data_IF_851075733204
#
_entry.id   IF_851075733204
#
_cell.length_a   1.000
_cell.length_b   1.000
_cell.length_c   1.000
_cell.angle_alpha   90.00
_cell.angle_beta   90.00
_cell.angle_gamma   90.00
#
_symmetry.space_group_name_H-M   'P 1'
#
loop_
_entity.id
_entity.type
_entity.pdbx_description
1 polymer ?
#
# COMPACT_ATOMS: atom_id res chain seq x y z
N UNK A 1 3.34 18.49 13.12
CA UNK A 1 3.67 17.19 13.23
C UNK A 1 4.25 16.70 11.69
N UNK A 2 5.33 16.06 12.10
CA UNK A 2 6.00 15.87 11.38
C UNK A 2 6.32 14.69 11.16
N UNK A 3 5.97 13.94 9.84
CA UNK A 3 6.23 12.57 9.30
C UNK A 3 7.47 12.44 9.04
N UNK A 4 8.75 12.35 10.40
CA UNK A 4 9.94 12.00 10.14
C UNK A 4 10.10 10.52 9.39
N UNK A 5 9.78 10.19 8.35
CA UNK A 5 10.25 8.41 7.88
C UNK A 5 11.68 8.21 7.44
N UNK A 6 12.18 7.73 9.22
CA UNK A 6 13.51 6.79 9.54
C UNK A 6 12.98 5.86 9.39
N UNK A 7 13.63 4.74 8.23
CA UNK A 7 13.14 3.73 8.13
C UNK A 7 13.69 2.57 8.63
N UNK A 8 13.24 1.85 9.74
CA UNK A 8 14.24 0.74 10.58
C UNK A 8 13.86 -0.32 9.03
N UNK A 9 14.85 -1.57 8.96
CA UNK A 9 15.32 -2.59 8.26
C UNK A 9 13.75 -3.49 7.85
N UNK A 10 12.78 -3.32 8.73
CA UNK A 10 11.51 -4.34 9.24
C UNK A 10 10.70 -3.57 7.79
N UNK A 11 10.28 -2.62 7.50
CA UNK A 11 9.26 -2.00 5.99
C UNK A 11 9.78 -2.28 4.85
N UNK A 12 10.87 -2.28 4.56
CA UNK A 12 11.47 -2.63 3.07
C UNK A 12 11.20 -3.95 2.94
N UNK A 13 10.57 -5.03 3.93
CA UNK A 13 10.48 -6.52 3.75
C UNK A 13 9.23 -6.34 3.61
N UNK A 14 8.48 -5.56 4.17
CA UNK A 14 7.17 -5.50 4.30
C UNK A 14 6.81 -5.21 2.40
N UNK A 15 7.35 -3.68 2.12
CA UNK A 15 7.61 -3.61 0.86
C UNK A 15 7.77 -4.75 -0.37
N UNK A 16 8.64 -5.04 -0.30
CA UNK A 16 9.44 -6.33 -0.81
C UNK A 16 8.39 -7.59 -0.91
N UNK A 17 7.51 -7.63 0.20
CA UNK A 17 6.81 -9.01 -0.08
C UNK A 17 5.41 -8.75 -0.65
N UNK A 18 5.01 -7.61 -0.52
CA UNK A 18 3.89 -6.86 -1.57
C UNK A 18 4.73 -6.88 -3.28
N UNK A 19 5.75 -6.65 -3.01
CA UNK A 19 6.35 -6.72 -4.59
C UNK A 19 6.13 -8.36 -5.34
N UNK A 20 6.96 -9.23 -4.77
CA UNK A 20 6.48 -10.76 -5.48
C UNK A 20 5.67 -10.96 -5.30
N UNK A 21 4.38 -10.61 -4.16
CA UNK A 21 3.53 -11.25 -4.50
C UNK A 21 2.63 -10.50 -5.92
N UNK A 22 2.49 -9.41 -6.24
CA UNK A 22 2.07 -8.86 -7.33
C UNK A 22 3.02 -9.41 -8.13
N UNK A 23 4.07 -9.64 -8.56
CA UNK A 23 5.18 -10.13 -9.49
C UNK A 23 4.47 -11.61 -10.00
N UNK A 24 4.26 -12.04 -8.67
CA UNK A 24 3.44 -13.25 -8.88
C UNK A 24 2.28 -13.72 -9.25
N UNK A 25 1.32 -12.62 -9.04
CA UNK A 25 0.41 -12.76 -10.00
C UNK A 25 0.35 -12.43 -11.63
N UNK A 26 1.14 -11.41 -11.98
CA UNK A 26 1.68 -11.02 -13.12
C UNK A 26 2.36 -11.94 -13.86
N UNK A 27 3.12 -12.74 -12.95
CA UNK A 27 3.80 -14.13 -13.77
C UNK A 27 2.68 -15.43 -14.20
N UNK A 28 1.68 -15.64 -13.22
CA UNK A 28 0.91 -16.60 -13.23
C UNK A 28 -0.19 -16.68 -14.29
N UNK A 29 -0.22 -15.33 -14.85
CA UNK A 29 -1.71 -14.97 -15.61
C UNK A 29 -2.02 -16.06 -16.74
N UNK A 30 -0.56 -17.05 -17.43
CA UNK A 30 -0.53 -17.71 -18.28
C UNK A 30 -0.49 -19.01 -17.33
N UNK A 31 -0.78 -19.99 -17.07
CA UNK A 31 -0.30 -21.54 -16.61
C UNK A 31 0.85 -21.98 -17.46
N UNK A 32 1.88 -22.01 -16.43
CA UNK A 32 2.81 -22.11 -16.79
C UNK A 32 3.49 -23.31 -15.26
N UNK A 33 3.36 -24.38 -15.68
CA UNK A 33 3.92 -25.39 -13.94
C UNK A 33 5.27 -25.78 -14.48
N UNK A 34 6.30 -24.94 -14.94
CA UNK A 34 7.78 -24.63 -15.19
C UNK A 34 8.16 -23.71 -13.57
N UNK A 35 7.15 -23.01 -13.16
CA UNK A 35 7.14 -22.01 -12.03
C UNK A 35 7.39 -22.78 -10.28
N UNK A 36 7.79 -22.03 -9.34
CA UNK A 36 7.68 -22.85 -7.83
C UNK A 36 6.04 -23.14 -7.52
N UNK A 37 6.17 -23.76 -6.58
CA UNK A 37 4.63 -23.86 -6.10
C UNK A 37 4.19 -22.44 -5.10
N UNK A 38 5.54 -21.64 -4.48
CA UNK A 38 5.01 -20.45 -3.97
C UNK A 38 5.12 -19.62 -4.63
N UNK A 39 5.09 -18.99 -6.34
CA UNK A 39 4.67 -18.70 -6.95
C UNK A 39 3.05 -19.12 -7.23
N UNK A 40 2.79 -19.85 -7.43
CA UNK A 40 1.58 -20.03 -7.65
C UNK A 40 0.72 -19.74 -6.71
N UNK A 41 1.08 -20.18 -5.37
CA UNK A 41 0.66 -19.76 -3.90
C UNK A 41 0.20 -17.98 -3.82
N UNK A 42 1.27 -17.26 -3.98
CA UNK A 42 1.44 -16.07 -3.99
C UNK A 42 0.05 -15.43 -4.80
N UNK A 43 0.48 -16.07 -6.20
CA UNK A 43 -0.40 -15.13 -7.00
C UNK A 43 -1.83 -15.76 -6.56
N UNK A 44 -2.22 -16.87 -6.56
CA UNK A 44 -3.50 -17.70 -6.05
C UNK A 44 -4.07 -16.34 -4.56
N UNK A 45 -3.07 -16.05 -3.76
CA UNK A 45 -3.62 -15.04 -2.69
C UNK A 45 -4.27 -13.53 -3.18
N UNK A 46 -3.01 -13.43 -4.11
CA UNK A 46 -3.40 -11.81 -5.21
C UNK A 46 -5.03 -11.75 -5.54
N UNK A 47 -4.91 -12.83 -6.36
CA UNK A 47 -6.41 -13.05 -6.80
C UNK A 47 -7.63 -13.11 -6.17
N UNK A 48 -7.40 -13.61 -5.15
CA UNK A 48 -8.29 -13.98 -4.25
C UNK A 48 -8.80 -12.85 -3.37
N UNK A 49 -7.77 -11.89 -2.92
CA UNK A 49 -7.64 -9.92 -2.39
C UNK A 49 -8.44 -9.79 -3.27
N UNK A 50 -7.96 -9.43 -4.77
CA UNK A 50 -8.72 -8.80 -5.79
C UNK A 50 -10.47 -9.09 -6.28
N UNK A 51 -10.27 -10.33 -6.13
CA UNK A 51 -11.87 -11.05 -6.56
C UNK A 51 -12.81 -10.20 -5.63
N UNK A 52 -12.31 -10.64 -4.23
CA UNK A 52 -13.24 -10.87 -3.03
C UNK A 52 -12.95 -9.92 -1.46
N UNK A 53 -12.60 -8.67 -2.25
CA UNK A 53 -12.04 -7.63 -1.26
C UNK A 53 -13.03 -7.41 0.18
N UNK A 54 -14.16 -7.66 0.06
CA UNK A 54 -14.82 -7.46 1.28
C UNK A 54 -14.18 -8.81 2.68
N UNK A 55 -13.84 -10.16 1.79
CA UNK A 55 -13.19 -11.43 2.54
C UNK A 55 -12.01 -10.59 3.31
N UNK A 56 -11.60 -9.10 3.52
CA UNK A 56 -10.37 -8.81 3.50
C UNK A 56 -10.51 -8.93 5.19
N UNK A 57 -11.65 -7.35 5.13
CA UNK A 57 -11.60 -6.38 6.18
C UNK A 57 -12.94 -6.53 6.63
N UNK A 58 -13.83 -6.69 5.88
CA UNK A 58 -15.48 -6.62 6.21
C UNK A 58 -16.31 -5.45 5.01
N UNK A 59 -17.12 -5.42 5.51
CA UNK A 59 -17.81 -4.09 4.79
C UNK A 59 -17.67 -2.95 5.12
N UNK A 60 -17.59 -1.85 4.49
CA UNK A 60 -16.96 -0.42 4.66
C UNK A 60 -15.85 -0.15 5.23
N UNK A 61 -14.81 -1.28 5.10
CA UNK A 61 -13.47 -0.95 5.86
C UNK A 61 -12.22 -0.49 4.73
N UNK A 62 -11.14 0.26 5.22
CA UNK A 62 -10.09 0.93 4.12
C UNK A 62 -9.69 -0.06 3.12
N UNK A 63 -9.46 -1.12 3.13
CA UNK A 63 -8.91 -2.30 2.68
C UNK A 63 -10.35 -2.93 1.72
N UNK A 64 -11.08 -2.91 2.19
CA UNK A 64 -12.16 -3.12 1.20
C UNK A 64 -12.83 -1.85 -0.01
N UNK A 65 -12.69 -1.06 0.16
CA UNK A 65 -12.76 0.09 -0.53
C UNK A 65 -12.22 0.46 -1.15
N UNK A 66 -10.26 0.35 -0.66
CA UNK A 66 -8.99 0.18 -1.79
C UNK A 66 -8.97 -0.52 -3.06
N UNK A 67 -9.39 -2.05 -2.47
CA UNK A 67 -9.73 -2.88 -3.39
C UNK A 67 -10.56 -3.04 -4.64
N UNK A 68 -11.77 -2.61 -3.90
CA UNK A 68 -12.84 -2.37 -4.88
C UNK A 68 -12.57 -0.92 -6.13
N UNK A 69 -12.04 0.30 -5.50
CA UNK A 69 -11.62 1.25 -6.05
C UNK A 69 -10.42 1.15 -7.43
N UNK A 70 -9.49 0.31 -7.34
CA UNK A 70 -8.43 -0.05 -7.90
C UNK A 70 -8.66 -1.72 -8.32
N UNK A 71 -9.28 -2.35 -8.21
CA UNK A 71 -9.47 -3.50 -8.54
C UNK A 71 -8.32 -4.58 -8.89
N UNK A 72 -8.24 -4.74 -9.98
CA UNK A 72 -6.78 -5.89 -10.24
C UNK A 72 -5.21 -4.67 -10.72
N UNK A 73 -5.47 -3.56 -10.08
CA UNK A 73 -4.35 -2.45 -9.78
C UNK A 73 -3.21 -2.53 -8.80
N UNK A 74 -3.40 -3.45 -7.86
CA UNK A 74 -3.31 -3.43 -6.57
C UNK A 74 -3.90 -4.69 -5.69
N UNK A 75 -2.69 -4.97 -4.77
CA UNK A 75 -3.23 -5.88 -3.01
C UNK A 75 -3.06 -5.22 -2.39
N UNK A 76 -3.44 -5.41 -1.24
CA UNK A 76 -3.39 -4.65 -0.42
C UNK A 76 -3.87 -4.83 0.85
N UNK A 77 -2.82 -4.73 2.30
CA UNK A 77 -3.28 -5.16 3.61
C UNK A 77 -3.19 -4.56 4.83
N UNK A 78 -4.15 -3.62 6.14
CA UNK A 78 -3.54 -3.49 6.69
C UNK A 78 -2.96 -4.28 7.67
N UNK A 79 -1.96 -3.55 8.52
CA UNK A 79 -1.26 -4.66 9.49
C UNK A 79 -1.34 -3.75 10.93
N UNK A 80 -0.77 -4.52 12.07
CA UNK A 80 -0.83 -3.66 13.27
C UNK A 80 0.23 -2.01 13.55
N UNK A 81 -0.42 -1.49 14.17
CA UNK A 81 0.36 -0.25 14.86
C UNK A 81 0.76 0.80 13.48
N UNK A 82 -0.30 1.12 13.02
CA UNK A 82 0.24 1.80 11.47
C UNK A 82 0.81 1.62 10.97
N UNK A 83 0.94 0.29 10.48
CA UNK A 83 1.44 -0.73 9.54
C UNK A 83 0.62 -0.69 8.04
N UNK A 84 1.15 -0.27 7.09
CA UNK A 84 0.28 -0.73 6.02
C UNK A 84 1.07 -0.74 4.81
N UNK A 85 0.95 -2.01 3.99
CA UNK A 85 1.53 -2.84 2.85
C UNK A 85 0.81 -3.01 1.74
N UNK A 86 1.14 -2.56 0.44
CA UNK A 86 0.23 -2.99 -0.63
C UNK A 86 1.55 -3.02 -1.71
N UNK A 87 1.04 -3.64 -2.96
CA UNK A 87 1.57 -4.10 -4.39
C UNK A 87 1.04 -3.06 -5.40
N UNK A 88 1.61 -2.82 -6.09
CA UNK A 88 0.96 -2.12 -7.40
C UNK A 88 1.58 -2.92 -8.41
N UNK A 89 0.60 -3.74 -9.38
CA UNK A 89 0.54 -4.43 -10.40
C UNK A 89 1.57 -3.75 -11.67
N UNK A 90 2.14 -4.83 -12.52
CA UNK A 90 3.16 -3.74 -13.79
C UNK A 90 1.83 -2.95 -14.46
N UNK A 91 2.14 -1.74 -14.87
CA UNK A 91 1.59 -0.76 -15.83
C UNK A 91 2.82 0.18 -16.64
N UNK A 92 1.89 0.79 -17.34
CA UNK A 92 2.54 2.13 -17.66
C UNK A 92 3.12 3.21 -16.94
N UNK A 93 2.12 3.76 -15.78
CA UNK A 93 2.36 4.36 -14.71
C UNK A 93 3.54 3.65 -13.97
N UNK A 94 3.89 2.58 -13.80
CA UNK A 94 4.53 2.13 -13.11
C UNK A 94 5.81 2.45 -13.49
N UNK A 95 6.36 1.66 -15.24
CA UNK A 95 6.72 1.85 -15.92
C UNK A 95 7.94 3.68 -15.30
N UNK A 96 6.36 4.97 -16.00
CA UNK A 96 6.81 5.99 -15.67
C UNK A 96 7.16 6.62 -14.42
N UNK A 97 7.13 6.13 -13.25
CA UNK A 97 7.73 6.35 -12.24
C UNK A 97 8.73 5.51 -12.13
N UNK A 98 9.67 5.23 -12.94
CA UNK A 98 10.59 4.40 -12.99
C UNK A 98 11.01 2.91 -12.83
N UNK A 99 10.28 2.71 -11.91
CA UNK A 99 9.87 1.01 -11.84
C UNK A 99 9.98 0.18 -13.00
N UNK A 100 10.16 -0.81 -12.45
CA UNK A 100 11.25 -2.01 -13.67
C UNK A 100 9.91 -3.46 -13.49
N UNK A 101 8.30 -2.40 -13.76
CA UNK A 101 6.90 -3.37 -13.68
C UNK A 101 6.11 -3.24 -12.27
N UNK A 102 6.89 -3.81 -11.50
CA UNK A 102 5.95 -3.83 -10.28
C UNK A 102 6.06 -2.56 -9.30
N UNK A 103 5.47 -2.79 -8.48
CA UNK A 103 6.17 -1.63 -7.37
C UNK A 103 5.44 -2.49 -6.06
N UNK A 104 6.31 -2.70 -4.63
CA UNK A 104 5.83 -2.65 -3.73
C UNK A 104 6.31 -1.36 -2.57
N UNK A 105 5.11 -1.04 -1.68
CA UNK A 105 4.59 -0.37 -0.80
C UNK A 105 4.50 -0.55 0.97
N UNK A 106 5.06 0.16 1.42
CA UNK A 106 5.04 -0.06 2.90
C UNK A 106 4.57 1.63 3.70
N UNK A 107 3.75 1.43 4.71
CA UNK A 107 3.34 2.78 5.10
C UNK A 107 3.57 2.83 6.44
N UNK A 108 4.36 3.32 7.63
CA UNK A 108 4.61 3.32 8.88
C UNK A 108 3.83 4.71 9.21
N UNK A 109 2.63 4.63 10.22
CA UNK A 109 2.53 5.95 11.56
C UNK A 109 3.55 5.41 12.88
N UNK A 110 4.49 6.11 12.95
CA UNK A 110 5.42 5.98 14.02
C UNK A 110 4.11 5.73 15.83
N UNK A 111 3.48 6.64 15.44
CA UNK A 111 2.16 6.99 16.48
C UNK A 111 1.43 5.44 16.65
N UNK A 112 1.10 4.70 15.82
CA UNK A 112 0.52 3.83 15.66
C UNK A 112 -0.68 3.76 14.70
N UNK A 113 -0.58 4.98 14.59
CA UNK A 113 -2.53 5.72 13.87
C UNK A 113 -2.92 4.85 12.48
N UNK A 114 -3.86 4.06 12.64
CA UNK A 114 -4.22 3.60 11.47
C UNK A 114 -5.53 4.29 10.71
N UNK A 115 -6.05 4.93 11.29
CA UNK A 115 -6.48 6.32 10.77
C UNK A 115 -5.64 7.27 9.63
N UNK A 116 -4.52 7.95 10.40
CA UNK A 116 -3.80 8.57 9.46
C UNK A 116 -2.69 7.26 8.83
N UNK A 117 -2.45 5.99 8.29
CA UNK A 117 -2.39 5.38 7.53
C UNK A 117 -3.43 4.85 6.69
N UNK A 118 -4.85 4.94 6.74
CA UNK A 118 -5.75 5.10 5.73
C UNK A 118 -5.69 6.24 5.25
N UNK A 119 -5.15 7.34 5.83
CA UNK A 119 -5.24 8.47 5.31
C UNK A 119 -4.09 8.90 3.99
N UNK A 120 -3.36 8.60 4.29
CA UNK A 120 -1.57 8.72 4.08
C UNK A 120 -1.71 8.10 2.62
N UNK A 121 -2.29 6.46 2.17
CA UNK A 121 -1.74 5.73 1.21
C UNK A 121 -3.33 6.30 -0.05
N UNK A 122 -4.00 6.71 -0.21
CA UNK A 122 -4.60 7.73 -1.17
C UNK A 122 -4.22 8.38 -1.32
N UNK A 123 -3.37 9.27 -0.33
CA UNK A 123 -2.33 10.52 -0.53
C UNK A 123 -0.91 10.13 -1.85
N UNK A 124 -0.71 9.53 -1.25
CA UNK A 124 0.49 8.43 -1.82
C UNK A 124 0.29 8.04 -3.39
N UNK A 125 -1.07 7.60 -3.32
CA UNK A 125 -1.60 7.17 -4.40
C UNK A 125 -1.95 8.31 -5.90
N UNK A 126 -2.24 9.47 -4.92
CA UNK A 126 -2.96 10.81 -6.02
C UNK A 126 -1.12 11.05 -6.34
N UNK A 127 -0.32 11.23 -5.46
CA UNK A 127 1.27 11.53 -5.58
C UNK A 127 1.90 10.85 -6.62
N UNK A 128 1.82 9.50 -6.38
CA UNK A 128 2.41 8.51 -7.72
C UNK A 128 1.25 9.05 -9.28
N UNK A 129 0.30 9.58 -8.87
CA UNK A 129 -0.68 9.76 -10.08
C UNK A 129 -1.48 8.46 -10.77
N UNK A 130 -1.75 7.34 -9.55
CA UNK A 130 -2.30 6.21 -10.03
C UNK A 130 -3.54 6.23 -9.91
N UNK A 131 -4.03 7.56 -9.14
CA UNK A 131 -5.47 7.45 -9.17
C UNK A 131 -6.16 9.19 -9.82
N UNK A 132 -7.50 8.45 -10.48
CA UNK A 132 -8.55 9.25 -11.19
C UNK A 132 -9.19 10.47 -10.36
N UNK A 133 -9.79 11.50 -10.89
CA UNK A 133 -10.81 12.18 -9.96
C UNK A 133 -11.84 11.36 -9.04
N UNK A 134 -12.52 10.18 -9.73
CA UNK A 134 -13.68 9.26 -9.74
C UNK A 134 -13.04 8.70 -8.14
N UNK A 135 -11.46 8.01 -8.62
CA UNK A 135 -10.68 7.20 -7.38
C UNK A 135 -10.86 8.29 -6.19
N UNK A 136 -10.52 9.09 -6.46
CA UNK A 136 -9.82 9.69 -4.87
C UNK A 136 -11.57 9.90 -4.25
N UNK A 137 -12.20 10.49 -5.27
CA UNK A 137 -13.90 10.60 -4.60
C UNK A 137 -14.35 9.35 -3.79
N UNK A 138 -14.39 8.51 -3.94
CA UNK A 138 -14.60 6.75 -3.38
C UNK A 138 -13.49 6.84 -1.95
N UNK A 139 -12.92 7.43 -2.32
CA UNK A 139 -11.75 7.39 -1.02
C UNK A 139 -11.87 8.82 -0.13
N UNK A 140 -12.80 9.82 -0.23
CA UNK A 140 -12.39 11.05 0.41
C UNK A 140 -12.73 10.89 1.44
N UNK A 141 -13.58 10.14 2.23
CA UNK A 141 -13.97 9.54 3.47
C UNK A 141 -12.95 9.43 4.70
N UNK A 142 -11.51 9.17 4.23
CA UNK A 142 -10.44 8.62 5.21
C UNK A 142 -9.76 9.68 4.85
N UNK A 143 -10.02 10.57 4.35
CA UNK A 143 -8.79 11.61 4.40
C UNK A 143 -9.82 12.97 5.18
N UNK A 144 -11.12 12.99 5.05
CA UNK A 144 -12.53 13.88 5.72
C UNK A 144 -13.67 12.93 6.27
N UNK A 145 -12.86 12.48 7.44
CA UNK A 145 -13.90 11.78 8.38
C UNK A 145 -14.45 12.05 9.20
N UNK A 146 -16.30 11.65 8.95
CA UNK A 146 -17.50 12.20 10.03
C UNK A 146 -16.77 11.92 11.53
N UNK A 147 -17.38 12.66 12.39
CA UNK A 147 -16.84 12.12 13.84
C UNK A 147 -18.27 12.27 14.23
N UNK A 148 -18.98 11.22 14.89
CA UNK A 148 -20.38 10.52 15.33
C UNK A 148 -20.28 10.40 17.15
N UNK A 149 -21.09 11.38 17.67
CA UNK A 149 -21.27 10.39 19.22
C UNK A 149 -21.50 8.89 19.10
N UNK A 150 -21.56 8.30 20.38
CA UNK A 150 -22.51 6.86 20.64
C UNK A 150 -23.83 7.03 20.18
N UNK A 151 -24.62 7.66 20.08
CA UNK A 151 -26.11 8.25 19.54
C UNK A 151 -25.88 8.28 18.12
N UNK A 152 -24.77 8.37 17.51
CA UNK A 152 -24.32 7.79 15.97
C UNK A 152 -25.02 9.55 15.08
N UNK A 153 -25.24 10.55 16.49
CA UNK A 153 -25.70 11.94 15.69
C UNK A 153 -23.57 12.46 15.14
N UNK A 154 -23.54 13.12 14.25
CA UNK A 154 -22.46 13.77 13.35
C UNK A 154 -22.79 14.92 14.39
N UNK A 155 -21.01 14.82 15.26
CA UNK A 155 -20.69 16.34 16.07
C UNK A 155 -19.41 16.35 15.44
N UNK A 156 -18.95 16.25 14.52
CA UNK A 156 -18.15 16.80 13.70
C UNK A 156 -17.04 16.63 12.77
N UNK A 157 -15.75 16.84 12.15
CA UNK A 157 -15.31 16.18 11.50
C UNK A 157 -13.63 16.32 11.33
N UNK A 158 -13.20 15.34 11.47
CA UNK A 158 -11.37 14.92 11.45
C UNK A 158 -11.00 15.12 9.98
N UNK A 159 -9.95 15.90 9.45
CA UNK A 159 -9.53 16.43 8.44
C UNK A 159 -7.65 16.15 8.61
N UNK A 160 -7.40 15.65 7.51
CA UNK A 160 -6.19 15.13 7.28
C UNK A 160 -5.52 15.71 6.61
N UNK A 161 -4.51 17.32 6.47
CA UNK A 161 -4.04 17.74 5.27
C UNK A 161 -2.97 17.27 5.78
N UNK A 162 -2.58 16.08 4.92
CA UNK A 162 -0.83 15.33 4.77
C UNK A 162 -0.51 15.93 3.71
N UNK A 163 1.10 16.94 4.16
CA UNK A 163 1.80 17.07 3.41
C UNK A 163 3.33 15.77 3.20
N UNK A 164 3.11 15.05 1.69
CA UNK A 164 4.03 13.96 1.48
C UNK A 164 5.65 14.70 1.11
N UNK A 165 6.54 14.86 1.85
CA UNK A 165 8.11 15.07 1.43
C UNK A 165 8.65 13.97 1.02
N UNK A 166 9.52 13.94 0.14
CA UNK A 166 10.55 12.85 -0.16
C UNK A 166 11.90 13.42 -0.14
N UNK A 167 12.34 12.27 0.90
CA UNK A 167 13.72 12.33 1.43
C UNK A 167 15.20 12.44 0.40
N UNK A 168 15.41 12.82 0.66
CA UNK A 168 16.42 12.65 -0.79
C UNK A 168 17.44 11.72 -0.67
N UNK A 169 17.57 10.71 -1.18
CA UNK A 169 18.11 9.57 -1.75
C UNK A 169 19.40 9.59 -0.95
N UNK A 170 20.15 9.25 0.46
CA UNK A 170 21.15 8.78 1.12
C UNK A 170 21.43 8.21 -0.12
N UNK A 171 23.24 8.16 -0.56
CA UNK A 171 24.09 7.13 -1.14
C UNK A 171 24.13 6.01 -0.71
N UNK A 172 24.32 4.83 -0.83
CA UNK A 172 24.80 3.85 -0.26
C UNK A 172 25.73 4.19 0.87
N UNK A 173 25.63 3.78 2.23
CA UNK A 173 27.03 4.11 2.82
C UNK A 173 27.69 2.51 2.63
N UNK A 174 28.97 3.21 2.55
CA UNK A 174 29.98 2.26 2.10
C UNK A 174 30.17 1.19 3.28
N UNK A 175 29.54 -0.15 2.91
CA UNK A 175 29.53 -1.18 4.02
C UNK A 175 31.28 -1.74 4.36
N UNK A 176 31.63 -0.34 5.83
CA UNK A 176 32.72 -0.84 6.18
C UNK A 176 33.28 -1.97 6.79
N UNK A 177 32.45 -3.40 6.53
CA UNK A 177 32.99 -4.75 6.69
C UNK A 177 33.70 -5.10 5.72
N UNK A 178 35.32 -4.58 5.48
CA UNK A 178 36.53 -5.46 4.99
C UNK A 178 36.52 -6.50 6.01
N UNK A 179 36.39 -7.75 5.19
CA UNK A 179 36.91 -8.91 6.35
C UNK A 179 38.35 -8.79 6.01
N UNK A 180 38.89 -8.88 7.07
CA UNK A 180 40.03 -8.94 7.23
C UNK A 180 40.70 -10.63 7.86
N UNK A 181 41.46 -11.27 6.92
CA UNK A 181 42.03 -12.12 7.72
C UNK A 181 41.16 -13.35 7.55
#
# INVERSE_FOLDING_TARGET
>A
MAATFLLPLCHSRLANTYSLFVEAADTCEEPNPSLPQQTHTMSRIVNAMVAYPEMLAGENHFCTSLGRTFGNHLASRLGADGCYGFGIRASEQTEYLGARGFIGVAVKVEDGSVEIACAVVPKLLERLQMSTVGMREKLRNYRCSERSNTAEVVTGKAHHPLVLLKTPTLSPALDSRGHSG
#
